data_IF_440674690218
#
_entry.id   IF_440674690218
#
_cell.length_a   1.000
_cell.length_b   1.000
_cell.length_c   1.000
_cell.angle_alpha   90.00
_cell.angle_beta   90.00
_cell.angle_gamma   90.00
#
_symmetry.space_group_name_H-M   'P 1'
#
loop_
_entity.id
_entity.type
_entity.pdbx_description
1 polymer ?
#
# COMPACT_ATOMS: atom_id res chain seq x y z
N UNK A 1 -47.12 -30.61 -52.83
CA UNK A 1 -46.53 -31.62 -51.58
C UNK A 1 -45.61 -32.37 -51.68
N UNK A 2 -44.72 -32.09 -50.16
CA UNK A 2 -43.60 -32.55 -49.98
C UNK A 2 -43.34 -34.37 -49.72
N UNK A 3 -41.89 -34.84 -50.75
CA UNK A 3 -41.25 -35.95 -49.93
C UNK A 3 -40.08 -36.18 -50.97
N UNK A 4 -38.67 -36.00 -50.65
CA UNK A 4 -37.12 -36.65 -50.87
C UNK A 4 -37.08 -37.54 -50.08
N UNK A 5 -36.62 -38.50 -50.45
CA UNK A 5 -35.77 -39.32 -50.62
C UNK A 5 -34.97 -39.49 -48.53
N UNK A 6 -34.43 -40.98 -48.87
CA UNK A 6 -33.82 -41.35 -47.64
C UNK A 6 -32.95 -41.87 -48.16
N UNK A 7 -31.15 -41.47 -47.64
CA UNK A 7 -30.48 -42.24 -47.08
C UNK A 7 -29.49 -41.68 -47.21
N UNK A 8 -28.75 -41.75 -46.13
CA UNK A 8 -26.96 -41.61 -46.21
C UNK A 8 -25.97 -42.36 -46.61
N UNK A 9 -25.10 -42.15 -46.69
CA UNK A 9 -23.23 -42.91 -46.53
C UNK A 9 -22.57 -42.00 -45.97
N UNK A 10 -21.93 -43.39 -45.01
CA UNK A 10 -21.01 -43.05 -44.06
C UNK A 10 -19.93 -43.17 -44.96
N UNK A 11 -18.50 -42.15 -45.25
CA UNK A 11 -17.44 -42.52 -45.58
C UNK A 11 -16.19 -41.79 -44.50
N UNK A 12 -15.23 -42.96 -44.40
CA UNK A 12 -14.25 -42.79 -43.46
C UNK A 12 -13.22 -42.53 -44.64
N UNK A 13 -12.31 -42.36 -44.39
CA UNK A 13 -11.26 -42.06 -45.90
C UNK A 13 -9.85 -41.00 -45.11
N UNK A 14 -9.13 -41.69 -44.25
CA UNK A 14 -7.98 -41.02 -44.25
C UNK A 14 -7.39 -39.29 -44.95
N UNK A 15 -6.74 -38.35 -44.23
CA UNK A 15 -5.94 -37.17 -44.82
C UNK A 15 -4.92 -37.29 -43.73
N UNK A 16 -3.92 -36.53 -44.20
CA UNK A 16 -2.48 -37.27 -43.43
C UNK A 16 -2.33 -35.43 -42.32
N UNK A 17 -2.06 -36.49 -41.57
CA UNK A 17 -1.17 -35.34 -39.99
C UNK A 17 -0.17 -34.68 -40.12
N UNK A 18 -0.36 -33.47 -40.82
CA UNK A 18 0.69 -32.42 -40.62
C UNK A 18 1.50 -32.13 -39.42
N UNK A 19 2.20 -33.38 -38.68
CA UNK A 19 2.67 -32.61 -37.42
C UNK A 19 3.58 -31.57 -37.79
N UNK A 20 2.90 -30.60 -37.23
CA UNK A 20 4.06 -29.38 -37.23
C UNK A 20 5.11 -29.32 -35.33
N UNK A 21 6.05 -30.17 -35.91
CA UNK A 21 7.14 -29.87 -34.80
C UNK A 21 7.37 -28.62 -34.56
N UNK A 22 7.01 -28.10 -33.99
CA UNK A 22 7.37 -26.67 -33.41
C UNK A 22 8.71 -26.62 -32.60
N UNK A 23 10.12 -26.43 -33.55
CA UNK A 23 11.13 -26.80 -32.94
C UNK A 23 11.17 -25.78 -31.66
N UNK A 24 11.64 -26.34 -30.80
CA UNK A 24 12.08 -25.75 -29.50
C UNK A 24 13.80 -25.79 -29.26
N UNK A 25 13.82 -23.84 -30.06
CA UNK A 25 14.98 -23.56 -29.73
C UNK A 25 15.57 -23.87 -28.00
N UNK A 26 16.95 -24.62 -28.21
CA UNK A 26 17.23 -25.19 -26.53
C UNK A 26 18.01 -23.61 -26.26
N UNK A 27 17.80 -22.17 -26.48
CA UNK A 27 18.48 -21.57 -25.98
C UNK A 27 17.60 -20.02 -25.59
N UNK A 28 17.56 -20.04 -24.48
CA UNK A 28 17.34 -19.14 -22.99
C UNK A 28 16.81 -19.55 -22.04
N UNK A 29 17.99 -20.21 -21.07
CA UNK A 29 18.39 -19.68 -19.56
C UNK A 29 18.65 -18.35 -18.86
N UNK A 30 18.19 -17.65 -18.43
CA UNK A 30 18.65 -16.84 -17.63
C UNK A 30 18.03 -15.26 -18.39
N UNK A 31 16.46 -15.10 -19.27
CA UNK A 31 15.73 -14.01 -18.62
C UNK A 31 14.58 -14.57 -18.29
N UNK A 32 13.81 -13.43 -17.26
CA UNK A 32 12.39 -13.82 -17.02
C UNK A 32 11.78 -13.30 -17.77
N UNK A 33 10.83 -14.48 -18.96
CA UNK A 33 9.47 -14.21 -19.60
C UNK A 33 9.10 -13.13 -19.16
N UNK A 34 8.55 -11.65 -19.18
CA UNK A 34 7.56 -10.89 -19.01
C UNK A 34 6.89 -10.69 -20.06
N UNK A 35 5.11 -10.93 -19.53
CA UNK A 35 3.86 -10.77 -20.59
C UNK A 35 3.47 -9.84 -20.55
N UNK A 36 2.67 -9.56 -21.76
CA UNK A 36 1.56 -8.42 -22.58
C UNK A 36 0.26 -8.35 -21.57
N UNK A 37 -0.29 -7.02 -21.94
CA UNK A 37 -1.55 -6.89 -20.86
C UNK A 37 -2.71 -8.19 -21.12
N UNK A 38 -2.78 -8.34 -22.64
CA UNK A 38 -3.65 -9.63 -23.15
C UNK A 38 -3.23 -11.29 -22.68
N UNK A 39 -2.11 -11.34 -21.96
CA UNK A 39 -1.68 -12.50 -21.86
C UNK A 39 -1.73 -12.87 -20.31
N UNK A 40 -1.89 -11.51 -19.50
CA UNK A 40 -1.85 -11.42 -18.37
C UNK A 40 -3.21 -12.31 -17.42
N UNK A 41 -3.94 -13.22 -16.71
CA UNK A 41 -5.04 -13.08 -16.15
C UNK A 41 -5.60 -11.80 -15.62
N UNK A 42 -7.62 -12.03 -16.08
CA UNK A 42 -8.21 -11.15 -16.15
C UNK A 42 -8.29 -9.78 -14.66
N UNK A 43 -7.47 -10.80 -13.52
CA UNK A 43 -7.60 -10.50 -12.53
C UNK A 43 -6.14 -9.74 -11.60
N UNK A 44 -5.17 -9.25 -12.74
CA UNK A 44 -4.57 -8.86 -12.56
C UNK A 44 -4.26 -7.11 -14.10
N UNK A 45 -5.59 -7.55 -14.78
CA UNK A 45 -5.74 -6.63 -15.74
C UNK A 45 -6.22 -5.02 -15.06
N UNK A 46 -5.79 -4.35 -14.74
CA UNK A 46 -6.24 -3.18 -13.29
C UNK A 46 -6.29 -2.25 -14.31
N UNK A 47 -5.51 -2.11 -15.42
CA UNK A 47 -4.96 -0.72 -16.57
C UNK A 47 -4.86 -0.67 -17.62
N UNK A 48 -5.42 -0.53 -18.87
CA UNK A 48 -5.62 -0.94 -20.15
C UNK A 48 -4.20 0.06 -20.66
N UNK A 49 -3.60 1.05 -19.98
CA UNK A 49 -2.69 1.26 -20.64
C UNK A 49 -1.19 1.53 -20.30
N UNK A 50 -1.11 -0.02 -19.80
CA UNK A 50 -0.04 -0.36 -19.35
C UNK A 50 0.12 -1.71 -20.50
N UNK A 51 0.99 -1.27 -21.42
CA UNK A 51 0.73 -2.31 -22.37
C UNK A 51 1.43 -4.21 -22.08
N UNK A 52 2.49 -3.63 -21.14
CA UNK A 52 3.53 -5.05 -21.23
C UNK A 52 4.63 -4.79 -20.05
N UNK A 53 5.49 -6.03 -19.83
CA UNK A 53 6.04 -5.80 -18.71
C UNK A 53 5.89 -7.08 -17.42
N UNK A 54 4.85 -7.17 -17.43
CA UNK A 54 3.76 -7.99 -16.49
C UNK A 54 4.85 -9.18 -16.35
N UNK A 55 4.59 -9.56 -14.86
CA UNK A 55 5.31 -10.98 -14.41
C UNK A 55 4.54 -11.91 -14.35
N UNK A 56 5.12 -13.04 -14.55
CA UNK A 56 4.17 -14.29 -14.78
C UNK A 56 3.72 -14.29 -13.80
N UNK A 57 2.79 -15.17 -13.55
CA UNK A 57 1.14 -15.61 -12.12
C UNK A 57 2.54 -17.05 -11.49
N UNK A 58 3.06 -16.40 -10.27
CA UNK A 58 3.75 -17.70 -10.03
C UNK A 58 3.28 -17.93 -8.85
N UNK A 59 3.36 -19.13 -8.32
CA UNK A 59 2.69 -19.57 -7.27
C UNK A 59 3.69 -19.79 -5.87
N UNK A 60 4.85 -19.18 -6.05
CA UNK A 60 6.09 -18.97 -5.50
C UNK A 60 6.13 -17.38 -4.57
N UNK A 61 6.86 -17.38 -3.81
CA UNK A 61 7.00 -16.31 -2.95
C UNK A 61 8.99 -16.11 -3.60
N UNK A 62 9.68 -17.32 -3.28
CA UNK A 62 10.65 -17.21 -3.74
C UNK A 62 10.86 -16.25 -5.49
N UNK A 63 10.02 -16.69 -6.30
CA UNK A 63 9.84 -16.23 -7.64
C UNK A 63 9.65 -15.04 -7.90
N UNK A 64 8.84 -14.53 -6.94
CA UNK A 64 8.92 -13.15 -6.24
C UNK A 64 9.34 -12.45 -6.24
N UNK A 65 10.21 -12.59 -5.16
CA UNK A 65 11.81 -12.04 -4.12
C UNK A 65 12.62 -11.86 -5.59
N UNK A 66 12.67 -13.24 -6.23
CA UNK A 66 13.76 -13.02 -7.45
C UNK A 66 13.23 -12.27 -8.37
N UNK A 67 12.28 -11.30 -8.46
CA UNK A 67 12.22 -10.45 -9.50
C UNK A 67 12.76 -8.77 -9.02
N UNK A 68 12.94 -8.96 -7.80
CA UNK A 68 14.33 -7.70 -7.61
C UNK A 68 15.47 -7.79 -8.30
N UNK A 69 15.72 -8.60 -8.98
CA UNK A 69 17.21 -8.71 -9.37
C UNK A 69 16.84 -8.29 -11.27
N UNK A 70 15.71 -8.02 -12.05
CA UNK A 70 15.31 -7.94 -13.17
C UNK A 70 14.14 -6.74 -13.31
N UNK A 71 14.15 -5.59 -14.43
CA UNK A 71 13.09 -4.92 -14.60
C UNK A 71 11.79 -5.31 -15.03
N UNK A 72 10.76 -4.38 -13.90
CA UNK A 72 9.21 -5.22 -15.06
C UNK A 72 8.18 -4.22 -13.96
N UNK A 73 6.73 -3.88 -14.52
CA UNK A 73 6.15 -3.15 -13.68
C UNK A 73 5.84 -2.50 -12.60
N UNK A 74 6.68 -3.37 -12.07
CA UNK A 74 6.37 -3.39 -10.29
C UNK A 74 7.59 -2.62 -9.66
N UNK A 75 8.71 -2.77 -11.08
CA UNK A 75 10.16 -2.52 -10.01
C UNK A 75 9.84 -1.22 -9.35
N UNK A 76 9.61 -0.08 -9.88
CA UNK A 76 9.69 1.34 -9.13
C UNK A 76 9.02 1.34 -8.07
N UNK A 77 7.22 0.91 -8.54
CA UNK A 77 6.23 1.08 -7.01
C UNK A 77 7.21 -0.01 -6.01
N UNK A 78 7.76 -1.10 -6.19
CA UNK A 78 8.83 -1.87 -5.37
C UNK A 78 9.27 -1.11 -4.62
N UNK A 79 10.49 -0.43 -5.46
CA UNK A 79 11.68 0.29 -5.07
C UNK A 79 11.46 1.09 -4.23
N UNK A 80 10.61 2.51 -4.38
CA UNK A 80 10.32 3.47 -3.97
C UNK A 80 9.81 3.32 -2.37
N UNK A 81 8.92 1.97 -2.63
CA UNK A 81 8.51 2.00 -0.81
C UNK A 81 9.48 0.97 -0.45
N UNK A 82 10.36 0.83 -0.84
CA UNK A 82 12.00 -0.52 -0.02
C UNK A 82 12.66 0.48 0.76
N UNK A 83 12.79 1.78 -0.23
CA UNK A 83 13.68 2.61 0.27
C UNK A 83 12.84 3.58 1.40
N UNK A 84 11.48 4.45 0.87
CA UNK A 84 10.89 4.85 2.32
C UNK A 84 11.22 3.86 3.79
N UNK A 85 10.57 2.46 3.47
CA UNK A 85 10.95 1.33 4.54
C UNK A 85 12.54 1.94 5.53
N UNK A 86 13.42 1.88 4.84
CA UNK A 86 14.49 1.91 5.30
C UNK A 86 15.13 3.14 5.93
N UNK A 87 14.73 4.49 5.21
CA UNK A 87 14.92 5.54 5.15
C UNK A 87 14.35 5.52 6.88
N UNK A 88 12.48 5.56 6.93
CA UNK A 88 12.17 5.56 8.09
C UNK A 88 12.21 5.08 9.08
N UNK A 89 12.78 3.25 8.92
CA UNK A 89 12.77 2.71 10.10
C UNK A 89 14.76 2.92 10.61
N UNK A 90 15.24 3.91 9.72
CA UNK A 90 16.82 4.32 10.50
C UNK A 90 16.42 5.92 11.29
N UNK A 91 15.14 6.47 10.72
CA UNK A 91 15.36 8.16 11.25
C UNK A 91 15.15 8.38 12.33
N UNK A 92 14.46 6.99 13.73
CA UNK A 92 14.62 7.54 14.95
C UNK A 92 15.70 7.37 15.44
N UNK A 93 16.65 6.03 15.02
CA UNK A 93 17.88 5.81 15.68
C UNK A 93 18.97 7.42 15.07
N UNK A 94 18.75 7.93 14.16
CA UNK A 94 19.46 9.43 13.91
C UNK A 94 18.49 10.17 14.73
N UNK A 95 17.95 10.39 14.74
CA UNK A 95 16.78 11.25 16.00
C UNK A 95 17.25 11.67 17.89
N UNK A 96 17.48 9.83 17.76
CA UNK A 96 17.76 9.91 18.96
C UNK A 96 19.24 10.13 18.97
N UNK A 97 20.23 9.32 18.61
CA UNK A 97 21.73 9.49 18.94
C UNK A 97 22.33 10.56 17.86
N UNK A 98 21.81 11.87 17.06
CA UNK A 98 22.61 12.80 16.50
C UNK A 98 21.48 14.12 17.05
N UNK A 99 20.19 14.17 17.25
CA UNK A 99 19.59 15.17 17.19
C UNK A 99 19.36 15.97 18.59
N UNK A 100 19.25 14.80 19.23
CA UNK A 100 18.63 15.01 21.00
C UNK A 100 20.21 15.25 21.49
N UNK A 101 20.90 14.83 21.42
CA UNK A 101 22.56 15.37 22.27
C UNK A 101 22.36 16.69 21.89
N UNK A 102 22.11 17.24 20.92
CA UNK A 102 22.71 18.50 20.61
C UNK A 102 21.31 19.59 21.11
N UNK A 103 20.54 19.10 21.29
CA UNK A 103 18.64 20.23 21.60
C UNK A 103 18.38 20.06 23.10
N UNK A 104 19.27 21.74 23.55
CA UNK A 104 18.98 21.46 25.13
C UNK A 104 17.35 21.56 25.23
N UNK A 105 16.35 21.92 24.54
CA UNK A 105 14.98 21.64 24.86
C UNK A 105 13.76 20.06 24.47
N UNK A 106 14.71 19.45 23.98
CA UNK A 106 14.42 18.42 23.30
C UNK A 106 13.82 17.07 24.67
N UNK A 107 12.64 17.16 24.98
CA UNK A 107 12.47 15.71 25.97
C UNK A 107 12.31 14.55 25.16
N UNK A 108 12.51 13.50 26.13
CA UNK A 108 12.56 12.27 25.97
C UNK A 108 11.20 12.11 25.26
N UNK A 109 10.36 12.30 25.48
CA UNK A 109 9.05 12.25 24.94
C UNK A 109 8.83 12.74 23.61
N UNK A 110 9.41 13.66 22.89
CA UNK A 110 9.86 14.19 21.35
C UNK A 110 9.81 12.95 20.59
N UNK A 111 11.35 12.32 21.65
CA UNK A 111 11.82 10.67 20.69
C UNK A 111 10.52 9.97 20.12
N UNK A 112 10.02 9.63 21.51
CA UNK A 112 8.54 8.59 21.23
C UNK A 112 7.40 8.92 20.34
N UNK A 113 6.97 10.16 20.36
CA UNK A 113 6.19 10.23 19.45
C UNK A 113 6.48 10.68 18.10
N UNK A 114 8.24 11.35 17.86
CA UNK A 114 8.55 10.76 16.67
C UNK A 114 8.38 9.70 15.76
N UNK A 115 9.56 8.44 16.96
CA UNK A 115 9.58 7.24 16.31
C UNK A 115 8.08 6.31 16.11
N UNK A 116 7.13 6.65 16.70
CA UNK A 116 6.15 6.24 16.58
C UNK A 116 5.20 6.50 15.09
N UNK A 117 5.36 7.95 15.17
CA UNK A 117 5.29 8.37 12.93
C UNK A 117 6.50 7.65 12.25
N UNK A 118 7.07 7.79 13.02
CA UNK A 118 8.62 7.22 11.72
C UNK A 118 8.01 6.00 11.61
N UNK A 119 7.42 4.82 12.36
CA UNK A 119 7.77 3.47 12.16
C UNK A 119 6.11 3.21 11.64
N UNK A 120 5.09 4.02 12.10
CA UNK A 120 3.86 3.93 11.57
C UNK A 120 4.04 4.20 9.48
N UNK A 121 4.95 5.21 9.16
CA UNK A 121 5.54 5.46 8.14
C UNK A 121 6.02 3.94 7.58
N UNK A 122 7.08 3.64 8.21
CA UNK A 122 8.14 2.23 7.96
C UNK A 122 7.10 1.01 7.58
N UNK A 123 6.08 0.84 8.39
CA UNK A 123 5.43 -0.36 8.59
C UNK A 123 4.02 0.02 7.17
N UNK A 124 3.61 1.30 6.82
CA UNK A 124 2.71 1.71 5.57
C UNK A 124 3.53 0.98 4.34
N UNK A 125 4.71 1.55 4.36
CA UNK A 125 5.94 0.98 2.87
C UNK A 125 6.28 -0.02 3.24
N UNK A 126 6.19 -1.09 3.97
CA UNK A 126 6.19 -2.57 3.95
C UNK A 126 5.65 -3.00 3.99
N UNK A 127 4.50 -2.89 3.75
CA UNK A 127 3.05 -3.27 3.17
C UNK A 127 2.67 -2.90 1.49
N UNK A 128 3.11 -2.29 1.85
CA UNK A 128 2.64 -1.81 0.06
C UNK A 128 4.04 -2.34 -0.14
N UNK A 129 5.17 -2.50 -0.06
CA UNK A 129 6.76 -3.20 -0.44
C UNK A 129 5.97 -4.67 -1.05
N UNK A 130 5.72 -5.40 0.31
CA UNK A 130 5.05 -6.85 -0.11
C UNK A 130 4.04 -7.03 -1.07
N UNK A 131 2.57 -5.75 -0.48
CA UNK A 131 2.00 -6.41 -2.23
C UNK A 131 2.75 -6.15 -3.32
N UNK A 132 3.08 -5.32 -3.90
CA UNK A 132 4.03 -4.56 -5.30
C UNK A 132 4.79 -6.77 -5.29
N UNK A 133 5.28 -6.74 -4.41
CA UNK A 133 6.52 -7.55 -4.57
C UNK A 133 5.80 -8.88 -4.79
N UNK A 134 4.47 -9.15 -4.37
CA UNK A 134 3.57 -10.42 -4.14
C UNK A 134 2.63 -10.46 -5.25
N UNK A 135 2.74 -9.25 -5.68
CA UNK A 135 1.49 -9.34 -6.91
C UNK A 135 1.14 -10.58 -7.95
N UNK A 136 2.28 -10.70 -7.86
CA UNK A 136 2.26 -12.21 -9.57
C UNK A 136 2.22 -13.16 -8.45
N UNK A 137 1.53 -13.54 -7.17
CA UNK A 137 1.80 -14.84 -6.80
C UNK A 137 0.69 -15.54 -7.18
N UNK A 138 -0.52 -15.45 -6.65
CA UNK A 138 -1.67 -15.92 -6.75
C UNK A 138 -3.13 -15.04 -6.42
N UNK A 139 -4.32 -15.04 -7.37
CA UNK A 139 -5.18 -13.94 -6.96
C UNK A 139 -5.77 -13.91 -5.57
N UNK A 140 -5.69 -14.58 -4.79
CA UNK A 140 -5.79 -15.22 -3.05
C UNK A 140 -4.99 -14.19 -2.45
N UNK A 141 -3.58 -14.25 -3.10
CA UNK A 141 -2.34 -13.67 -2.01
C UNK A 141 -2.23 -11.83 -2.23
N UNK A 142 -2.61 -11.82 -3.63
CA UNK A 142 -2.90 -10.12 -3.89
C UNK A 142 -4.09 -9.80 -3.34
N UNK A 143 -5.15 -10.57 -3.76
CA UNK A 143 -6.12 -9.68 -2.81
C UNK A 143 -6.28 -9.53 -1.16
N UNK A 144 -5.06 -10.52 -0.66
CA UNK A 144 -5.12 -10.53 0.93
C UNK A 144 -3.75 -8.88 0.84
N UNK A 145 -2.87 -8.92 0.29
CA UNK A 145 -1.72 -7.95 0.19
C UNK A 145 -2.18 -6.97 -0.19
N UNK A 146 -3.29 -6.51 -1.32
CA UNK A 146 -3.57 -5.06 -1.06
C UNK A 146 -5.03 -4.87 -0.03
N UNK A 147 -5.59 -5.80 0.64
CA UNK A 147 -6.09 -5.26 2.15
C UNK A 147 -5.15 -5.11 3.40
N UNK A 148 -4.01 -5.84 3.52
CA UNK A 148 -2.88 -5.03 4.21
C UNK A 148 -2.24 -3.66 3.45
N UNK A 149 -2.17 -3.24 2.36
CA UNK A 149 -1.28 -2.57 2.11
C UNK A 149 -2.81 -1.22 2.28
N UNK A 150 -3.94 -1.16 2.26
CA UNK A 150 -4.93 -0.24 2.84
C UNK A 150 -5.16 -0.41 4.06
N UNK A 151 -4.49 -1.29 4.72
CA UNK A 151 -3.89 -0.99 6.16
C UNK A 151 -3.54 -0.43 7.04
N UNK A 152 -1.87 -0.57 5.90
CA UNK A 152 -0.55 0.47 6.02
C UNK A 152 -1.39 1.95 6.25
N UNK A 153 -2.24 2.29 5.06
CA UNK A 153 -2.21 3.70 5.06
C UNK A 153 -3.14 4.08 6.18
N UNK A 154 -4.57 3.18 7.07
CA UNK A 154 -4.65 3.43 8.16
C UNK A 154 -3.91 3.96 8.88
N UNK A 155 -2.91 3.07 9.37
CA UNK A 155 -1.76 2.64 10.22
C UNK A 155 -1.19 4.43 10.40
N UNK A 156 -0.99 4.26 9.33
CA UNK A 156 0.09 5.83 8.76
C UNK A 156 -0.80 6.80 9.27
N UNK A 157 -1.89 7.21 8.81
CA UNK A 157 -3.15 8.37 8.74
C UNK A 157 -2.83 8.36 10.81
N UNK A 158 -3.32 7.25 11.41
CA UNK A 158 -3.61 6.50 12.65
C UNK A 158 -2.40 7.49 13.58
N UNK A 159 -1.29 7.21 12.98
CA UNK A 159 0.15 7.53 13.86
C UNK A 159 1.09 8.59 13.69
N UNK A 160 0.63 9.29 12.12
CA UNK A 160 0.66 11.03 12.06
C UNK A 160 -0.08 11.89 12.46
N UNK A 161 -1.42 11.52 13.64
CA UNK A 161 -2.13 11.96 14.36
C UNK A 161 -1.82 11.86 16.03
N UNK A 162 -0.93 11.27 16.07
CA UNK A 162 -0.02 10.98 17.71
C UNK A 162 0.96 12.09 17.77
N UNK A 163 1.88 12.56 17.27
CA UNK A 163 3.04 13.44 17.55
C UNK A 163 1.70 14.63 17.32
N UNK A 164 1.22 14.87 16.06
CA UNK A 164 0.13 16.00 16.01
C UNK A 164 -0.35 16.28 17.15
N UNK A 165 -1.46 15.76 17.78
CA UNK A 165 -1.77 16.55 18.60
C UNK A 165 -0.78 16.19 19.99
N UNK A 166 -0.22 15.67 19.92
CA UNK A 166 0.90 16.40 21.42
C UNK A 166 1.72 17.36 20.88
N UNK A 167 1.77 17.62 19.95
CA UNK A 167 2.83 18.94 19.76
C UNK A 167 1.37 20.17 19.56
N UNK A 168 0.46 19.71 19.37
CA UNK A 168 -0.81 20.69 18.94
C UNK A 168 -1.27 21.07 20.49
N UNK A 169 -1.63 20.27 21.37
CA UNK A 169 -1.68 19.74 22.29
C UNK A 169 -0.83 20.33 24.03
N UNK A 170 0.19 20.79 23.69
CA UNK A 170 1.38 20.28 24.51
C UNK A 170 0.84 21.16 25.60
N UNK A 171 0.44 21.79 25.25
CA UNK A 171 0.15 23.14 26.71
C UNK A 171 -1.05 22.75 27.65
N UNK A 172 -1.98 21.35 26.91
CA UNK A 172 -3.34 21.45 28.01
C UNK A 172 -3.29 19.53 27.42
N UNK A 173 -2.76 18.76 28.46
CA UNK A 173 -3.15 17.34 28.74
C UNK A 173 -4.31 16.57 28.63
N UNK A 174 -5.45 17.28 29.37
CA UNK A 174 -6.51 16.64 28.77
C UNK A 174 -7.08 16.61 27.64
N UNK A 175 -6.84 17.79 26.55
CA UNK A 175 -7.01 17.75 25.18
C UNK A 175 -6.61 16.79 24.01
N UNK A 176 -5.26 16.45 24.45
CA UNK A 176 -4.27 15.74 24.07
C UNK A 176 -5.25 14.37 23.99
N UNK A 177 -5.02 13.90 25.21
CA UNK A 177 -6.10 12.12 25.42
C UNK A 177 -7.45 12.55 24.98
N UNK A 178 -8.14 13.12 24.75
CA UNK A 178 -9.79 13.27 24.41
C UNK A 178 -9.10 13.11 22.84
N UNK A 179 -8.54 14.20 22.33
CA UNK A 179 -8.39 13.87 21.10
C UNK A 179 -7.76 12.32 20.40
N UNK A 180 -6.37 11.89 21.21
CA UNK A 180 -6.22 10.51 20.83
C UNK A 180 -7.24 9.10 21.00
N UNK A 181 -8.10 9.66 21.53
CA UNK A 181 -9.53 9.15 22.10
C UNK A 181 -10.05 8.84 20.74
N UNK A 182 -10.73 9.81 20.23
CA UNK A 182 -11.34 10.34 18.96
C UNK A 182 -10.68 10.26 17.34
N UNK A 183 -9.27 10.34 17.84
CA UNK A 183 -8.75 9.53 16.31
C UNK A 183 -8.70 8.13 16.58
N UNK A 184 -8.38 7.58 17.50
CA UNK A 184 -7.92 6.37 17.80
C UNK A 184 -9.25 5.16 17.40
N UNK A 185 -10.58 5.89 17.96
CA UNK A 185 -11.95 5.52 17.53
C UNK A 185 -12.44 5.58 16.01
N UNK A 186 -11.98 6.64 15.22
CA UNK A 186 -12.42 6.56 13.91
C UNK A 186 -11.18 5.80 13.13
N UNK A 187 -9.99 5.89 13.64
CA UNK A 187 -9.35 4.90 12.80
C UNK A 187 -9.75 3.50 13.25
N UNK A 188 -10.18 3.15 13.85
CA UNK A 188 -10.76 1.76 14.16
C UNK A 188 -12.29 1.49 13.32
N UNK A 189 -12.87 2.45 13.38
CA UNK A 189 -14.42 2.59 12.65
C UNK A 189 -13.64 2.30 11.38
N UNK A 190 -12.75 3.30 10.34
CA UNK A 190 -12.04 3.28 9.30
C UNK A 190 -11.76 1.91 8.65
N UNK A 191 -11.04 1.42 9.64
CA UNK A 191 -10.24 -0.22 9.71
C UNK A 191 -11.39 -1.68 9.56
N UNK A 192 -12.56 -1.05 10.16
CA UNK A 192 -13.62 -2.04 10.53
C UNK A 192 -14.46 -1.96 8.89
N UNK A 193 -14.43 -0.74 8.73
CA UNK A 193 -15.29 -0.64 7.22
C UNK A 193 -14.44 -0.81 5.95
N UNK A 194 -13.06 -0.29 5.91
CA UNK A 194 -12.72 -0.68 4.54
C UNK A 194 -12.34 -2.35 4.46
N UNK A 195 -11.87 -2.67 6.02
CA UNK A 195 -11.17 -4.14 5.12
C UNK A 195 -12.36 -5.45 5.10
N UNK A 196 -13.48 -4.77 5.79
CA UNK A 196 -14.82 -5.78 5.57
C UNK A 196 -15.39 -5.72 3.78
N UNK A 197 -15.22 -6.92 3.28
CA UNK A 197 -15.88 -7.34 1.97
C UNK A 197 -16.61 -6.62 1.70
N UNK A 198 -18.01 -6.56 2.20
CA UNK A 198 -19.22 -6.11 1.79
C UNK A 198 -18.90 -4.28 1.24
N UNK A 199 -17.94 -3.55 1.92
CA UNK A 199 -17.80 -2.27 1.27
C UNK A 199 -17.16 -2.03 0.78
N UNK A 200 -15.98 -3.15 -0.23
CA UNK A 200 -15.28 -2.31 -1.17
C UNK A 200 -15.99 -2.22 -2.50
N UNK A 201 -17.14 -2.02 -2.56
CA UNK A 201 -17.89 -1.60 -4.03
C UNK A 201 -17.98 -0.33 -4.08
N UNK A 202 -17.45 0.07 -5.56
CA UNK A 202 -17.49 1.80 -5.78
C UNK A 202 -18.44 2.44 -5.36
N UNK A 203 -19.67 2.17 -4.62
CA UNK A 203 -20.68 2.63 -4.01
C UNK A 203 -20.01 3.37 -2.88
N UNK A 204 -19.22 3.15 -2.23
CA UNK A 204 -18.55 2.98 -0.95
C UNK A 204 -17.09 3.78 -1.18
N UNK A 205 -16.43 4.50 -1.93
CA UNK A 205 -15.62 4.98 -2.74
C UNK A 205 -15.51 6.38 -1.89
N UNK A 206 -16.52 7.19 -2.07
CA UNK A 206 -17.24 8.70 -1.72
C UNK A 206 -16.34 8.79 -0.08
N UNK A 207 -17.16 7.52 0.66
CA UNK A 207 -17.45 7.07 2.20
C UNK A 207 -15.85 6.96 2.49
N UNK A 208 -15.16 6.30 1.70
CA UNK A 208 -13.53 6.06 2.50
C UNK A 208 -12.86 6.96 1.81
N UNK A 209 -12.89 7.88 1.43
CA UNK A 209 -12.24 9.11 0.88
C UNK A 209 -12.87 10.01 2.59
N UNK A 210 -14.06 10.00 2.85
CA UNK A 210 -14.50 11.19 3.74
C UNK A 210 -13.64 10.78 5.12
N UNK A 211 -13.61 9.29 4.65
CA UNK A 211 -13.23 8.97 6.49
C UNK A 211 -11.57 9.14 6.41
N UNK A 212 -10.77 8.95 5.31
CA UNK A 212 -9.60 9.20 5.50
C UNK A 212 -9.17 10.96 5.71
N UNK A 213 -10.28 11.43 4.95
CA UNK A 213 -9.99 13.55 4.88
C UNK A 213 -10.77 13.40 7.02
N UNK A 214 -11.13 12.63 7.42
CA UNK A 214 -11.67 12.98 8.74
C UNK A 214 -10.41 12.45 9.78
N UNK A 215 -9.88 11.75 9.46
CA UNK A 215 -8.70 11.13 10.07
C UNK A 215 -7.33 12.37 9.78
N UNK A 216 -7.08 13.22 8.33
CA UNK A 216 -6.81 14.36 8.27
C UNK A 216 -6.78 15.61 8.96
N UNK A 217 -7.87 15.52 8.80
CA UNK A 217 -8.91 17.01 9.06
C UNK A 217 -9.01 17.33 10.89
N UNK A 218 -8.25 16.32 11.79
CA UNK A 218 -7.72 16.49 13.37
C UNK A 218 -6.64 17.48 13.39
N UNK A 219 -5.93 17.06 12.13
CA UNK A 219 -4.50 17.69 12.50
C UNK A 219 -4.63 19.17 12.18
N UNK A 220 -5.47 19.50 10.77
CA UNK A 220 -5.47 21.01 11.28
C UNK A 220 -6.13 22.02 12.12
N UNK A 221 -7.20 21.24 12.94
CA UNK A 221 -7.42 21.85 14.21
C UNK A 221 -6.75 21.93 15.01
N UNK A 222 -5.51 21.07 15.24
CA UNK A 222 -4.24 20.86 15.77
C UNK A 222 -3.99 22.23 15.93
N UNK A 223 -3.23 22.60 14.50
CA UNK A 223 -2.43 23.83 14.07
C UNK A 223 -3.28 24.98 14.28
N UNK A 224 -4.26 25.29 14.41
CA UNK A 224 -5.19 26.59 14.99
C UNK A 224 -4.80 26.57 16.94
N UNK A 225 -4.55 25.50 17.32
CA UNK A 225 -4.79 25.87 18.82
C UNK A 225 -3.53 25.48 18.92
N UNK A 226 -2.25 25.35 18.52
CA UNK A 226 -1.28 25.18 18.71
C UNK A 226 -0.73 26.58 18.67
N UNK A 227 -1.06 27.39 17.48
CA UNK A 227 -0.63 28.88 16.92
C UNK A 227 -1.13 29.84 18.37
N UNK A 228 -2.51 29.68 18.73
CA UNK A 228 -2.86 29.93 20.17
C UNK A 228 -2.07 29.74 21.08
N UNK A 229 -1.40 28.90 21.83
CA UNK A 229 -0.92 28.42 22.74
C UNK A 229 0.92 28.99 22.91
N UNK A 230 1.29 28.88 21.78
CA UNK A 230 2.70 29.76 20.91
C UNK A 230 2.59 31.03 21.49
N UNK A 231 1.66 31.80 21.23
CA UNK A 231 1.10 33.23 21.42
C UNK A 231 1.42 33.58 22.65
N UNK A 232 0.91 32.34 23.37
CA UNK A 232 0.26 32.80 25.16
C UNK A 232 1.62 32.65 25.72
N UNK A 233 2.75 32.26 25.32
CA UNK A 233 3.65 31.56 25.60
C UNK A 233 4.58 32.76 25.53
N UNK A 234 4.86 33.15 24.51
CA UNK A 234 5.88 34.12 23.51
C UNK A 234 4.93 35.75 24.74
N UNK A 235 3.34 36.36 24.89
CA UNK A 235 3.39 36.96 25.75
C UNK A 235 3.88 36.65 27.33
N UNK A 236 3.31 35.66 27.92
CA UNK A 236 4.15 35.44 29.05
C UNK A 236 5.67 35.84 29.14
N UNK A 237 6.95 35.27 28.21
CA UNK A 237 7.91 35.48 28.13
C UNK A 237 8.31 37.21 28.08
N UNK A 238 7.87 37.78 27.57
CA UNK A 238 7.49 38.92 27.03
C UNK A 238 7.42 40.28 28.22
N UNK A 239 6.93 39.34 29.31
CA UNK A 239 6.27 40.44 30.58
C UNK A 239 7.48 39.86 31.53
N UNK A 240 8.61 39.13 31.23
CA UNK A 240 9.72 38.66 32.74
C UNK A 240 11.10 39.55 31.65
#
# INVERSE_FOLDING_TARGET
MYATNRNAPRDAGSGPQTATASLTSPWSRTAARLLVFHEIPTWQQDNNYLLSGYRVTSASVATSVASLLYLNNQTINTYSHLLGLVVFALLPFYFCYCVLPVQSSAQEQDVVVVSIYCYAVAVCFLFSTIFHLLWNHSQNVSRFCNKLDYAGILILMWGAGIPTIYYGFICNPSLQVLYWIMTSSTALCCTIFTLTPSFVTPQFQVAHVACLDGLDGDGQSCRRVHLRCENSRKMVSLHV
#
